data_IF_817355396124
#
_entry.id   IF_817355396124
#
_cell.length_a   1.000
_cell.length_b   1.000
_cell.length_c   1.000
_cell.angle_alpha   90.00
_cell.angle_beta   90.00
_cell.angle_gamma   90.00
#
_symmetry.space_group_name_H-M   'P 1'
#
loop_
_entity.id
_entity.type
_entity.pdbx_description
1 polymer ?
#
# COMPACT_ATOMS: atom_id res chain seq x y z
N UNK A 1 -12.85 39.42 47.60
CA UNK A 1 -13.74 39.94 46.36
C UNK A 1 -14.58 39.09 45.94
N UNK A 2 -16.12 39.86 45.74
CA UNK A 2 -17.38 39.21 45.42
C UNK A 2 -17.14 38.31 44.21
N UNK A 3 -16.73 37.42 43.41
CA UNK A 3 -16.78 37.14 42.20
C UNK A 3 -18.57 36.93 42.03
N UNK A 4 -18.56 37.93 40.34
CA UNK A 4 -19.62 37.41 40.06
C UNK A 4 -20.08 36.63 39.40
N UNK A 5 -21.04 35.44 39.71
CA UNK A 5 -21.26 33.83 39.90
C UNK A 5 -21.57 33.79 38.03
N UNK A 6 -22.22 34.94 37.72
CA UNK A 6 -22.90 34.96 35.91
C UNK A 6 -21.56 35.20 35.33
N UNK A 7 -20.76 36.18 35.39
CA UNK A 7 -19.50 36.36 34.80
C UNK A 7 -18.67 35.07 34.88
N UNK A 8 -18.66 33.99 36.03
CA UNK A 8 -17.47 32.93 36.70
C UNK A 8 -18.59 32.30 35.31
N UNK A 9 -19.92 31.62 35.77
CA UNK A 9 -20.13 30.66 34.72
C UNK A 9 -19.82 31.35 32.96
N UNK A 10 -20.07 32.11 32.62
CA UNK A 10 -19.84 32.65 31.07
C UNK A 10 -18.30 32.36 30.70
N UNK A 11 -17.70 32.60 31.88
CA UNK A 11 -16.39 32.47 31.48
C UNK A 11 -15.48 30.85 31.51
N UNK A 12 -15.90 30.08 32.39
CA UNK A 12 -15.93 28.73 32.75
C UNK A 12 -16.74 28.20 31.34
N UNK A 13 -18.05 28.38 30.82
CA UNK A 13 -18.65 28.10 29.40
C UNK A 13 -17.88 28.50 28.38
N UNK A 14 -17.53 29.33 28.27
CA UNK A 14 -15.94 29.46 27.18
C UNK A 14 -15.09 28.78 27.13
N UNK A 15 -14.32 28.66 28.57
CA UNK A 15 -13.11 27.90 28.38
C UNK A 15 -13.53 26.72 28.55
N UNK A 16 -14.63 25.88 28.77
CA UNK A 16 -14.81 24.51 28.17
C UNK A 16 -15.12 24.57 26.46
N UNK A 17 -15.85 25.65 26.06
CA UNK A 17 -15.95 25.01 24.44
C UNK A 17 -14.58 25.30 24.01
N UNK A 18 -13.89 25.89 24.43
CA UNK A 18 -12.47 26.48 23.77
C UNK A 18 -11.27 25.24 23.98
N UNK A 19 -11.63 24.38 25.22
CA UNK A 19 -11.18 23.18 25.23
C UNK A 19 -11.63 22.10 24.15
N UNK A 20 -12.79 21.67 24.38
CA UNK A 20 -14.00 21.31 23.33
C UNK A 20 -13.32 21.27 21.82
N UNK A 21 -13.32 22.45 21.51
CA UNK A 21 -12.74 23.07 20.15
C UNK A 21 -11.42 21.99 19.59
N UNK A 22 -10.44 22.86 20.79
CA UNK A 22 -9.06 22.16 21.09
C UNK A 22 -8.95 20.53 20.74
N UNK A 23 -9.63 19.55 21.41
CA UNK A 23 -9.22 18.70 21.88
C UNK A 23 -10.51 17.93 20.46
N UNK A 24 -11.49 18.64 19.81
CA UNK A 24 -11.72 18.24 18.56
C UNK A 24 -10.89 18.34 17.39
N UNK A 25 -9.88 19.71 17.24
CA UNK A 25 -8.59 19.42 15.90
C UNK A 25 -7.49 18.45 16.49
N UNK A 26 -7.41 18.10 17.45
CA UNK A 26 -6.52 17.14 17.63
C UNK A 26 -6.96 15.63 17.75
N UNK A 27 -8.30 15.42 17.55
CA UNK A 27 -8.83 14.21 17.20
C UNK A 27 -8.76 13.83 15.85
N UNK A 28 -8.92 14.99 14.92
CA UNK A 28 -9.34 14.91 13.61
C UNK A 28 -7.84 14.92 13.35
N UNK A 29 -6.86 15.18 13.30
CA UNK A 29 -5.08 15.18 13.09
C UNK A 29 -5.05 13.41 13.64
N UNK A 30 -4.94 13.52 14.91
CA UNK A 30 -4.91 12.06 15.31
C UNK A 30 -5.71 10.64 14.52
N UNK A 31 -6.92 10.80 13.79
CA UNK A 31 -7.40 10.21 12.93
C UNK A 31 -6.95 10.23 11.75
N UNK A 32 -6.51 11.51 11.02
CA UNK A 32 -5.08 11.62 9.69
C UNK A 32 -4.24 10.69 9.74
N UNK A 33 -3.45 10.68 10.72
CA UNK A 33 -2.13 10.22 11.45
C UNK A 33 -2.20 9.11 10.79
N UNK A 34 -1.61 7.65 10.28
CA UNK A 34 -1.96 6.55 10.25
C UNK A 34 -0.80 5.69 11.64
N UNK A 35 -1.86 4.74 12.37
CA UNK A 35 -1.56 4.31 13.60
C UNK A 35 0.03 3.85 13.76
N UNK A 36 0.97 3.53 12.67
CA UNK A 36 1.48 2.84 12.95
C UNK A 36 2.54 2.83 11.28
N UNK A 37 3.87 3.20 11.23
CA UNK A 37 4.48 2.60 9.19
C UNK A 37 4.86 1.59 9.81
N UNK A 38 4.77 0.94 7.99
CA UNK A 38 5.28 0.18 8.13
C UNK A 38 6.41 0.00 6.87
N UNK A 39 8.04 0.08 7.49
CA UNK A 39 8.72 0.07 6.86
C UNK A 39 9.05 -1.16 6.46
N UNK A 40 9.60 -1.67 4.44
CA UNK A 40 10.09 -2.90 4.15
C UNK A 40 11.57 -2.85 3.44
N UNK A 41 11.93 -3.20 4.09
CA UNK A 41 13.38 -2.94 3.93
C UNK A 41 13.99 -4.39 3.36
N UNK A 42 14.49 -4.63 2.31
CA UNK A 42 15.65 -5.70 1.37
C UNK A 42 17.02 -5.42 1.58
N UNK A 43 17.54 -7.01 2.17
CA UNK A 43 18.65 -6.97 2.48
C UNK A 43 19.12 -8.23 1.88
N UNK A 44 20.40 -7.97 0.85
CA UNK A 44 20.69 -8.97 0.13
C UNK A 44 21.79 -10.31 1.16
N UNK A 45 20.72 -11.40 1.43
CA UNK A 45 21.90 -12.41 2.28
C UNK A 45 22.87 -12.93 1.69
N UNK A 46 22.94 -13.12 0.50
CA UNK A 46 24.52 -13.42 -0.07
C UNK A 46 24.38 -13.38 -1.83
N UNK A 47 25.70 -13.42 -2.14
CA UNK A 47 25.22 -13.65 -3.62
C UNK A 47 26.46 -14.67 -4.44
N UNK A 48 26.24 -14.70 -5.62
CA UNK A 48 26.88 -16.26 -6.01
C UNK A 48 27.22 -15.90 -7.31
N UNK A 49 28.86 -15.76 -7.87
CA UNK A 49 28.49 -15.54 -9.48
C UNK A 49 29.62 -16.59 -10.11
N UNK A 50 29.20 -17.14 -11.31
CA UNK A 50 29.86 -17.82 -11.94
C UNK A 50 31.01 -17.48 -13.29
N UNK A 51 31.79 -17.58 -13.92
CA UNK A 51 32.25 -16.86 -15.08
C UNK A 51 32.59 -17.80 -16.02
N UNK A 52 32.72 -18.40 -16.87
CA UNK A 52 34.07 -18.94 -17.82
C UNK A 52 34.46 -17.77 -19.07
N UNK A 53 35.89 -17.70 -18.40
CA UNK A 53 36.35 -16.87 -19.74
C UNK A 53 37.22 -17.72 -20.53
N UNK A 54 36.75 -17.79 -21.77
CA UNK A 54 37.43 -18.64 -22.55
C UNK A 54 38.09 -18.23 -24.44
N UNK A 55 38.44 -18.56 -24.80
CA UNK A 55 39.40 -18.56 -26.16
C UNK A 55 39.50 -19.57 -27.00
N UNK A 56 39.41 -19.68 -28.14
CA UNK A 56 39.97 -20.92 -28.67
C UNK A 56 41.15 -20.45 -29.58
N UNK A 57 42.10 -22.00 -29.81
CA UNK A 57 42.76 -22.60 -31.03
C UNK A 57 42.64 -22.96 -32.13
N UNK A 58 42.86 -22.81 -33.38
CA UNK A 58 42.30 -22.64 -34.65
C UNK A 58 43.31 -23.52 -35.47
N UNK A 59 42.90 -24.59 -36.16
CA UNK A 59 43.87 -25.32 -37.01
C UNK A 59 44.61 -24.30 -38.16
N UNK A 60 44.11 -23.45 -38.64
CA UNK A 60 43.92 -22.36 -39.57
C UNK A 60 44.56 -20.62 -38.97
N UNK A 61 45.40 -20.61 -38.83
CA UNK A 61 45.54 -18.98 -38.22
C UNK A 61 45.70 -17.43 -39.19
N UNK A 62 45.23 -18.16 -40.36
CA UNK A 62 45.35 -17.02 -41.53
C UNK A 62 44.25 -15.89 -41.21
N UNK A 63 42.84 -16.05 -40.68
CA UNK A 63 41.96 -15.29 -40.12
C UNK A 63 41.76 -14.97 -39.14
N UNK A 64 41.66 -16.04 -38.03
CA UNK A 64 41.74 -15.91 -36.64
C UNK A 64 43.24 -16.12 -36.30
N UNK A 65 43.75 -15.56 -35.02
CA UNK A 65 44.79 -15.93 -34.18
C UNK A 65 44.52 -16.35 -33.16
N UNK A 66 45.56 -17.75 -32.89
CA UNK A 66 45.35 -18.67 -31.91
C UNK A 66 45.35 -17.77 -30.57
N UNK A 67 44.25 -18.05 -30.01
CA UNK A 67 44.07 -17.30 -28.22
C UNK A 67 43.21 -16.14 -28.80
N UNK A 68 42.30 -16.06 -29.27
CA UNK A 68 41.02 -14.95 -29.97
C UNK A 68 40.03 -15.46 -29.00
N UNK A 69 39.35 -14.65 -28.17
CA UNK A 69 38.35 -14.79 -27.61
C UNK A 69 37.65 -14.01 -28.50
N UNK A 70 36.16 -14.54 -28.83
CA UNK A 70 34.96 -14.68 -29.95
C UNK A 70 33.47 -15.07 -28.82
N UNK A 71 32.53 -14.14 -29.57
CA UNK A 71 31.14 -14.55 -28.86
C UNK A 71 31.08 -15.86 -29.82
N UNK A 72 31.63 -16.03 -30.54
CA UNK A 72 30.97 -17.17 -31.70
C UNK A 72 32.21 -17.61 -32.77
N UNK A 73 32.51 -18.80 -32.63
CA UNK A 73 33.96 -19.79 -33.22
C UNK A 73 33.52 -20.24 -34.58
N UNK A 74 33.91 -20.26 -35.43
CA UNK A 74 33.87 -20.77 -36.58
C UNK A 74 34.21 -22.74 -36.39
N UNK A 75 33.33 -23.52 -36.83
CA UNK A 75 33.43 -24.70 -36.13
C UNK A 75 34.69 -25.50 -36.89
N UNK A 76 34.48 -25.15 -38.35
CA UNK A 76 35.62 -25.73 -39.21
C UNK A 76 36.80 -25.90 -38.94
N UNK A 77 36.56 -24.84 -38.35
CA UNK A 77 38.29 -24.56 -38.24
C UNK A 77 38.84 -24.24 -36.19
N UNK A 78 38.09 -24.42 -35.45
CA UNK A 78 38.53 -24.77 -34.35
C UNK A 78 38.55 -26.13 -33.93
N UNK A 79 39.62 -26.25 -33.35
CA UNK A 79 40.27 -26.97 -32.95
C UNK A 79 39.88 -27.78 -31.11
N UNK A 80 40.28 -26.53 -30.40
CA UNK A 80 40.13 -26.30 -29.15
C UNK A 80 39.41 -25.16 -28.32
N UNK A 81 38.58 -25.00 -27.41
CA UNK A 81 38.42 -23.61 -26.66
C UNK A 81 38.88 -24.19 -26.01
N UNK A 82 40.02 -23.38 -24.82
CA UNK A 82 40.05 -23.26 -23.58
C UNK A 82 39.24 -22.13 -22.79
N UNK A 83 39.32 -22.04 -21.61
CA UNK A 83 38.77 -21.55 -20.69
C UNK A 83 39.19 -21.78 -19.10
N UNK A 84 39.03 -20.40 -18.52
CA UNK A 84 39.22 -20.53 -16.93
C UNK A 84 37.92 -20.39 -16.43
N UNK A 85 37.06 -21.41 -15.74
CA UNK A 85 35.39 -21.09 -14.59
C UNK A 85 36.27 -20.22 -13.51
N UNK A 86 35.88 -19.31 -13.25
CA UNK A 86 35.96 -18.69 -11.85
C UNK A 86 34.44 -19.02 -10.91
N UNK A 87 34.43 -19.00 -9.77
CA UNK A 87 33.38 -18.74 -8.84
C UNK A 87 33.67 -17.96 -8.09
N UNK A 88 32.61 -17.42 -7.31
CA UNK A 88 32.94 -16.40 -5.97
C UNK A 88 31.53 -16.03 -5.27
N UNK A 89 31.57 -15.81 -4.18
CA UNK A 89 30.70 -15.97 -3.39
C UNK A 89 30.24 -14.66 -2.29
N UNK A 90 30.14 -14.37 -1.92
CA UNK A 90 29.71 -12.89 -1.07
C UNK A 90 28.38 -12.67 0.26
N UNK A 91 28.67 -12.55 0.91
CA UNK A 91 30.07 -13.14 2.01
C UNK A 91 30.96 -14.07 2.03
N UNK A 92 31.76 -14.03 1.71
CA UNK A 92 32.88 -15.19 1.77
C UNK A 92 32.22 -16.01 2.29
N UNK A 93 32.51 -17.29 2.11
CA UNK A 93 32.05 -18.81 2.39
C UNK A 93 32.36 -20.22 1.43
N UNK A 94 32.77 -21.07 2.79
CA UNK A 94 33.44 -22.25 2.46
C UNK A 94 32.78 -23.61 2.07
N UNK A 95 32.84 -24.13 0.92
CA UNK A 95 31.95 -24.92 0.54
C UNK A 95 33.11 -26.24 -0.56
N UNK A 96 32.12 -26.99 -1.07
CA UNK A 96 32.88 -27.52 -2.08
C UNK A 96 32.29 -27.41 -3.38
N UNK A 97 32.72 -27.99 -4.19
CA UNK A 97 32.54 -27.55 -6.09
C UNK A 97 32.50 -28.88 -6.64
N UNK A 98 32.06 -29.47 -7.78
CA UNK A 98 31.58 -30.57 -8.50
C UNK A 98 32.06 -29.63 -10.03
N UNK A 99 32.88 -29.90 -10.89
CA UNK A 99 32.44 -29.67 -12.34
C UNK A 99 32.67 -31.00 -13.08
N UNK A 100 31.93 -31.23 -14.27
CA UNK A 100 31.39 -32.07 -14.84
C UNK A 100 31.38 -31.95 -16.19
N UNK A 101 32.36 -32.59 -17.19
CA UNK A 101 31.44 -32.53 -18.84
C UNK A 101 30.90 -33.53 -19.07
N UNK A 102 30.02 -33.07 -19.82
CA UNK A 102 28.68 -34.38 -20.41
C UNK A 102 29.11 -34.08 -22.05
N UNK A 103 29.16 -35.23 -22.56
CA UNK A 103 29.22 -35.57 -23.99
C UNK A 103 28.08 -36.36 -24.19
N UNK A 104 26.99 -36.04 -24.23
CA UNK A 104 25.77 -37.15 -24.81
C UNK A 104 25.83 -37.27 -26.29
N UNK A 105 25.70 -38.24 -26.79
CA UNK A 105 25.23 -38.68 -28.51
C UNK A 105 23.84 -38.81 -28.73
N UNK A 106 23.60 -38.50 -29.88
CA UNK A 106 22.20 -38.71 -29.95
C UNK A 106 21.37 -39.11 -31.29
N UNK A 107 20.22 -39.33 -31.52
CA UNK A 107 19.92 -39.10 -33.54
C UNK A 107 18.58 -38.84 -32.75
N UNK A 108 17.84 -37.95 -33.47
CA UNK A 108 16.22 -37.10 -33.29
C UNK A 108 15.61 -37.84 -34.15
N UNK A 109 14.47 -38.68 -33.57
CA UNK A 109 13.36 -39.05 -34.01
C UNK A 109 12.61 -38.37 -33.23
N UNK A 110 11.27 -38.00 -34.57
CA UNK A 110 9.93 -37.35 -34.38
C UNK A 110 10.65 -36.14 -33.23
N UNK A 111 11.69 -35.18 -33.66
CA UNK A 111 12.20 -34.72 -32.50
C UNK A 111 12.07 -35.12 -31.02
N UNK A 112 12.80 -35.93 -31.07
CA UNK A 112 12.86 -36.16 -29.33
C UNK A 112 14.19 -36.58 -29.76
N UNK A 113 15.24 -36.21 -29.25
CA UNK A 113 16.60 -37.26 -28.67
C UNK A 113 16.61 -38.61 -28.12
N UNK A 114 17.08 -39.27 -29.08
CA UNK A 114 17.21 -40.89 -28.26
C UNK A 114 18.64 -41.14 -28.48
N UNK A 115 19.13 -41.17 -26.53
CA UNK A 115 20.71 -41.03 -26.80
C UNK A 115 20.91 -42.80 -27.04
N UNK A 116 22.22 -42.59 -27.58
CA UNK A 116 23.37 -43.89 -27.72
C UNK A 116 24.36 -43.80 -26.84
N UNK A 117 24.84 -42.80 -26.30
CA UNK A 117 26.02 -42.88 -25.81
C UNK A 117 25.74 -41.29 -24.75
N UNK A 118 26.00 -41.77 -23.37
CA UNK A 118 26.56 -40.70 -22.79
C UNK A 118 27.36 -40.80 -21.85
N UNK A 119 28.28 -39.64 -21.68
CA UNK A 119 29.41 -39.65 -21.06
C UNK A 119 29.30 -38.87 -20.15
N UNK A 120 30.23 -39.17 -19.16
CA UNK A 120 29.98 -37.60 -18.16
C UNK A 120 31.46 -38.03 -17.03
N UNK A 121 32.30 -36.67 -17.24
CA UNK A 121 33.74 -36.50 -17.25
C UNK A 121 34.26 -35.56 -16.22
N UNK A 122 34.42 -35.83 -14.67
CA UNK A 122 34.98 -35.31 -13.76
C UNK A 122 35.91 -34.50 -14.43
N UNK A 123 35.76 -33.34 -14.03
CA UNK A 123 36.68 -32.08 -14.75
C UNK A 123 37.67 -31.51 -13.95
N UNK A 124 36.97 -31.50 -12.49
CA UNK A 124 37.17 -30.78 -11.06
C UNK A 124 36.58 -31.15 -9.94
N UNK A 125 37.37 -31.63 -8.83
CA UNK A 125 36.75 -31.78 -7.66
C UNK A 125 36.85 -30.97 -6.38
N UNK A 126 36.94 -30.48 -5.38
CA UNK A 126 37.45 -30.02 -4.30
C UNK A 126 36.76 -29.16 -3.43
N UNK A 127 37.44 -28.39 -2.25
CA UNK A 127 36.72 -27.69 -1.10
C UNK A 127 37.50 -26.06 -1.92
N UNK A 128 36.93 -25.07 -1.04
CA UNK A 128 37.06 -23.61 -1.80
C UNK A 128 36.58 -22.61 -0.13
N UNK A 129 37.16 -21.60 -0.49
CA UNK A 129 37.05 -20.30 0.75
C UNK A 129 36.90 -19.63 0.06
N UNK A 130 35.36 -19.36 -0.35
CA UNK A 130 35.08 -17.50 -0.96
C UNK A 130 34.93 -17.27 -2.06
N UNK A 131 36.09 -18.23 -3.16
CA UNK A 131 35.97 -18.80 -4.71
C UNK A 131 36.96 -19.48 -5.12
N UNK A 132 37.09 -19.89 -6.40
CA UNK A 132 38.01 -20.89 -7.12
C UNK A 132 37.94 -20.75 -8.59
N UNK A 133 38.95 -21.46 -8.46
CA UNK A 133 38.81 -21.10 -10.49
C UNK A 133 39.71 -22.77 -11.15
N UNK A 134 39.25 -22.81 -12.22
CA UNK A 134 39.49 -24.59 -12.84
C UNK A 134 39.43 -23.86 -14.02
N UNK A 135 41.07 -24.86 -15.06
CA UNK A 135 41.00 -24.77 -16.52
C UNK A 135 39.87 -25.55 -16.92
N UNK A 136 39.30 -25.29 -17.76
CA UNK A 136 38.31 -26.51 -18.73
C UNK A 136 38.85 -26.12 -19.97
N UNK A 137 38.65 -27.41 -20.74
CA UNK A 137 39.07 -27.77 -22.32
C UNK A 137 37.69 -27.80 -22.86
N UNK A 138 37.60 -27.89 -24.31
CA UNK A 138 36.23 -28.06 -25.12
C UNK A 138 37.50 -28.87 -26.26
N UNK A 139 37.70 -29.98 -26.35
CA UNK A 139 38.20 -30.41 -27.19
C UNK A 139 37.37 -30.86 -28.51
N UNK A 140 37.52 -29.92 -29.47
CA UNK A 140 36.54 -30.25 -31.07
C UNK A 140 37.03 -31.35 -31.39
N UNK A 141 38.25 -31.71 -32.07
CA UNK A 141 39.19 -32.62 -32.70
C UNK A 141 38.52 -34.19 -31.92
N UNK A 142 39.01 -34.28 -31.17
CA UNK A 142 38.15 -35.51 -29.60
C UNK A 142 36.89 -35.67 -30.04
N UNK A 143 36.14 -34.77 -30.08
CA UNK A 143 34.53 -34.67 -30.05
C UNK A 143 33.91 -35.28 -30.95
N UNK A 144 34.45 -34.42 -32.71
CA UNK A 144 34.05 -34.69 -33.75
C UNK A 144 34.82 -36.19 -34.60
N UNK A 145 35.95 -36.82 -33.98
CA UNK A 145 36.09 -38.22 -33.92
C UNK A 145 35.46 -38.80 -33.29
N UNK A 146 34.71 -38.85 -31.91
CA UNK A 146 34.24 -39.92 -31.40
C UNK A 146 32.92 -39.78 -31.92
N UNK A 147 32.28 -38.49 -32.20
CA UNK A 147 30.76 -38.45 -33.14
C UNK A 147 31.55 -39.15 -34.75
N UNK A 148 32.16 -38.81 -35.36
CA UNK A 148 32.65 -39.92 -36.58
C UNK A 148 32.77 -41.25 -36.45
N UNK A 149 32.80 -41.93 -35.43
CA UNK A 149 32.81 -43.21 -35.17
C UNK A 149 31.94 -43.70 -34.56
N UNK A 150 31.08 -43.47 -33.71
CA UNK A 150 30.15 -43.44 -33.43
C UNK A 150 28.93 -43.79 -34.58
N UNK A 151 28.84 -42.50 -35.99
CA UNK A 151 28.05 -42.94 -36.93
C UNK A 151 28.43 -43.80 -37.77
N UNK A 152 29.81 -44.27 -37.97
CA UNK A 152 29.79 -45.46 -38.85
C UNK A 152 29.90 -46.41 -38.14
N UNK A 153 30.14 -47.00 -36.80
CA UNK A 153 30.09 -48.11 -36.40
C UNK A 153 28.49 -48.14 -36.13
N UNK A 154 27.29 -47.44 -36.33
CA UNK A 154 25.78 -47.75 -35.65
C UNK A 154 25.53 -47.84 -37.53
N UNK A 155 25.87 -46.97 -37.92
CA UNK A 155 25.09 -46.69 -39.28
C UNK A 155 24.34 -45.19 -39.27
N UNK A 156 24.53 -44.84 -38.18
CA UNK A 156 23.44 -43.23 -37.99
C UNK A 156 24.42 -42.24 -38.34
N UNK A 157 24.26 -41.78 -39.91
CA UNK A 157 25.09 -40.83 -39.78
C UNK A 157 24.57 -39.23 -39.66
N UNK A 158 23.16 -39.30 -39.00
CA UNK A 158 22.30 -38.17 -38.70
C UNK A 158 22.48 -37.88 -36.88
N UNK A 159 23.43 -38.77 -36.48
CA UNK A 159 24.15 -38.76 -35.22
C UNK A 159 24.65 -37.35 -34.61
N UNK A 160 24.30 -36.74 -34.05
CA UNK A 160 24.62 -35.19 -33.30
C UNK A 160 24.99 -35.30 -31.47
N UNK A 161 25.61 -34.52 -31.34
CA UNK A 161 26.44 -34.29 -29.74
C UNK A 161 26.27 -32.85 -29.36
N UNK A 162 26.05 -32.73 -27.75
CA UNK A 162 25.13 -32.18 -27.10
C UNK A 162 26.39 -32.12 -26.14
N UNK A 163 27.01 -31.27 -26.07
CA UNK A 163 28.22 -31.06 -24.96
C UNK A 163 28.45 -29.78 -24.06
N UNK A 164 28.10 -29.92 -23.00
CA UNK A 164 28.32 -29.29 -21.52
C UNK A 164 28.68 -29.28 -20.65
N UNK A 165 29.45 -28.39 -19.99
CA UNK A 165 29.71 -28.38 -18.73
C UNK A 165 28.51 -28.15 -17.26
N UNK A 166 28.80 -29.00 -16.34
CA UNK A 166 28.00 -28.58 -15.25
C UNK A 166 28.80 -28.26 -13.99
N UNK A 167 28.91 -27.50 -13.46
CA UNK A 167 29.14 -26.73 -12.00
C UNK A 167 28.44 -26.71 -11.63
N UNK A 168 28.08 -27.29 -9.60
CA UNK A 168 28.13 -27.77 -8.96
C UNK A 168 28.81 -27.15 -7.82
N UNK A 169 27.78 -26.05 -6.74
CA UNK A 169 28.64 -25.44 -5.60
C UNK A 169 28.31 -25.58 -4.80
N UNK A 170 28.12 -26.49 -3.73
CA UNK A 170 27.45 -26.69 -2.44
C UNK A 170 28.29 -25.69 -1.24
N UNK A 171 27.29 -25.00 -0.44
CA UNK A 171 27.76 -24.01 0.89
C UNK A 171 26.88 -24.71 2.17
N UNK A 172 27.44 -24.67 3.21
CA UNK A 172 26.08 -25.78 3.77
C UNK A 172 25.43 -24.32 4.11
N UNK A 173 24.19 -24.46 4.78
CA UNK A 173 22.45 -23.19 4.93
C UNK A 173 22.67 -22.56 3.50
N UNK A 174 23.19 -22.87 2.40
CA UNK A 174 22.82 -22.38 1.10
C UNK A 174 21.77 -23.28 0.40
N UNK A 175 21.30 -22.82 -0.72
CA UNK A 175 21.11 -23.62 -1.78
C UNK A 175 21.71 -23.73 -2.37
N UNK A 176 22.03 -25.32 -3.34
CA UNK A 176 23.41 -25.62 -4.10
C UNK A 176 23.16 -24.52 -5.38
N UNK A 177 23.98 -24.05 -5.93
CA UNK A 177 24.34 -22.84 -6.84
C UNK A 177 24.68 -23.96 -8.02
N UNK A 178 23.90 -23.81 -9.26
CA UNK A 178 24.80 -24.61 -10.78
C UNK A 178 23.76 -24.26 -11.42
N UNK A 179 25.49 -24.61 -12.15
CA UNK A 179 25.31 -23.44 -13.68
C UNK A 179 25.45 -24.89 -14.64
N UNK A 180 25.27 -24.70 -15.70
CA UNK A 180 25.01 -25.45 -17.17
C UNK A 180 25.56 -24.42 -18.53
N UNK A 181 26.89 -24.95 -18.42
CA UNK A 181 27.58 -23.98 -19.56
C UNK A 181 27.41 -24.89 -20.97
N UNK A 182 26.76 -25.07 -22.13
CA UNK A 182 26.44 -25.52 -23.34
C UNK A 182 27.34 -24.64 -24.28
N UNK A 183 28.15 -25.84 -25.07
CA UNK A 183 28.88 -25.65 -26.50
C UNK A 183 27.89 -26.06 -27.39
N UNK A 184 27.16 -24.84 -27.90
CA UNK A 184 26.30 -24.90 -29.27
C UNK A 184 26.45 -24.47 -30.52
N UNK A 185 26.52 -25.62 -31.38
CA UNK A 185 26.68 -25.45 -32.91
C UNK A 185 25.34 -24.79 -33.91
N UNK A 186 25.28 -24.08 -34.13
CA UNK A 186 24.55 -23.11 -34.73
C UNK A 186 24.29 -23.62 -36.42
N UNK A 187 23.24 -23.61 -37.11
CA UNK A 187 22.80 -24.03 -38.26
C UNK A 187 24.57 -23.30 -39.71
N UNK A 188 24.39 -22.18 -39.19
CA UNK A 188 25.64 -21.74 -40.18
C UNK A 188 27.00 -22.38 -39.85
N UNK A 189 27.21 -22.98 -39.02
CA UNK A 189 28.55 -24.24 -38.37
C UNK A 189 29.13 -22.90 -37.35
N UNK A 190 28.34 -21.98 -36.58
CA UNK A 190 29.50 -21.23 -35.48
C UNK A 190 29.22 -21.79 -34.18
N UNK A 191 29.88 -22.10 -33.28
CA UNK A 191 29.79 -22.33 -31.87
C UNK A 191 30.23 -21.56 -31.10
N UNK A 192 29.12 -21.23 -30.31
CA UNK A 192 29.11 -20.63 -28.99
C UNK A 192 28.59 -21.09 -28.00
N UNK A 193 29.27 -20.70 -26.45
CA UNK A 193 29.31 -21.25 -25.28
C UNK A 193 27.93 -20.57 -24.37
N UNK A 194 26.94 -20.90 -24.07
CA UNK A 194 25.58 -20.39 -23.52
C UNK A 194 25.42 -20.87 -22.24
N UNK A 195 25.28 -19.43 -21.41
CA UNK A 195 25.03 -19.62 -20.03
C UNK A 195 26.65 -19.45 -19.59
N UNK A 196 27.54 -19.22 -20.27
CA UNK A 196 28.88 -18.93 -19.78
C UNK A 196 28.99 -17.95 -18.65
N UNK A 197 28.07 -17.21 -18.18
CA UNK A 197 28.30 -16.29 -16.69
C UNK A 197 26.51 -16.64 -16.45
N UNK A 198 26.95 -16.54 -14.34
CA UNK A 198 25.18 -16.65 -13.83
C UNK A 198 25.98 -16.23 -12.95
N UNK A 199 24.73 -15.62 -12.19
CA UNK A 199 24.76 -15.01 -10.98
C UNK A 199 23.55 -14.83 -10.17
N UNK A 200 23.63 -15.01 -9.25
CA UNK A 200 22.51 -15.51 -8.63
C UNK A 200 22.47 -14.52 -6.99
N UNK A 201 21.61 -14.13 -6.48
CA UNK A 201 21.11 -12.93 -5.27
C UNK A 201 20.28 -13.80 -4.29
N UNK A 202 20.48 -13.75 -3.01
CA UNK A 202 19.40 -13.87 -2.29
C UNK A 202 18.98 -12.93 -1.06
N UNK A 203 17.88 -12.44 -1.53
CA UNK A 203 17.70 -11.33 -0.39
C UNK A 203 16.07 -12.23 1.04
N UNK A 204 16.80 -10.74 1.66
CA UNK A 204 15.68 -11.10 2.76
C UNK A 204 15.01 -9.92 3.59
N UNK A 205 13.57 -10.20 3.66
CA UNK A 205 12.64 -9.08 3.44
C UNK A 205 12.56 -8.90 5.08
N UNK A 206 12.89 -7.42 5.35
CA UNK A 206 12.85 -7.06 6.99
C UNK A 206 11.67 -6.33 6.96
N UNK A 207 10.72 -6.48 8.19
CA UNK A 207 9.78 -5.46 8.36
C UNK A 207 10.01 -4.86 9.70
N UNK A 208 10.39 -3.56 9.60
CA UNK A 208 9.87 -2.64 11.11
C UNK A 208 8.66 -1.94 10.28
N UNK A 209 8.36 -1.93 12.03
CA UNK A 209 6.60 -1.59 12.43
C UNK A 209 7.22 -0.23 13.55
N UNK A 210 7.08 0.81 12.77
CA UNK A 210 7.42 2.18 13.79
C UNK A 210 5.51 2.43 13.97
N UNK A 211 5.98 2.79 15.72
CA UNK A 211 4.46 3.68 15.84
C UNK A 211 4.38 4.96 15.60
N UNK A 212 3.37 5.49 15.56
CA UNK A 212 3.33 6.98 15.07
C UNK A 212 2.52 7.57 16.13
N UNK A 213 2.89 8.88 16.17
CA UNK A 213 2.82 10.42 17.86
C UNK A 213 2.34 11.43 17.32
N UNK A 214 1.71 11.78 17.88
CA UNK A 214 0.81 13.06 17.83
C UNK A 214 1.73 13.93 18.81
N UNK A 215 1.95 15.19 18.69
CA UNK A 215 2.61 15.81 19.39
C UNK A 215 1.49 17.03 20.19
N UNK A 216 1.29 16.61 21.03
CA UNK A 216 0.25 17.67 22.21
C UNK A 216 0.35 18.12 23.44
N UNK A 217 0.79 19.63 23.43
CA UNK A 217 1.46 20.43 24.32
C UNK A 217 2.59 20.08 24.91
N UNK A 218 4.07 19.81 23.88
CA UNK A 218 4.80 19.71 23.95
C UNK A 218 5.14 18.32 24.36
N UNK A 219 4.34 17.04 24.61
CA UNK A 219 4.37 15.89 24.47
C UNK A 219 4.41 15.21 23.62
N UNK A 220 4.98 13.81 23.12
CA UNK A 220 4.33 13.25 22.33
C UNK A 220 3.59 12.02 23.03
N UNK A 221 2.22 11.68 22.30
CA UNK A 221 1.38 10.57 22.59
C UNK A 221 1.13 9.70 21.51
N UNK A 222 1.39 8.78 21.56
CA UNK A 222 1.32 7.43 20.79
C UNK A 222 -0.21 7.65 19.85
N UNK A 223 -0.10 7.57 18.60
CA UNK A 223 -1.80 7.66 18.08
C UNK A 223 -3.06 7.17 18.03
N UNK A 224 -2.13 5.62 18.62
CA UNK A 224 -3.47 4.76 19.33
C UNK A 224 -3.97 4.91 20.37
N UNK A 225 -3.57 6.13 21.29
CA UNK A 225 -4.14 6.74 22.79
C UNK A 225 -4.95 8.17 22.23
N UNK A 226 -4.33 8.74 20.93
CA UNK A 226 -4.83 10.40 20.60
C UNK A 226 -6.01 10.07 20.20
N UNK A 227 -5.81 9.00 19.47
CA UNK A 227 -7.53 8.13 18.77
C UNK A 227 -8.39 8.00 19.65
N UNK A 228 -8.32 7.69 21.08
CA UNK A 228 -9.04 7.53 21.97
C UNK A 228 -9.55 8.38 23.16
N UNK A 229 -8.73 9.27 23.63
CA UNK A 229 -8.67 10.38 24.11
C UNK A 229 -9.23 11.53 24.10
N UNK A 230 -8.37 11.69 22.91
CA UNK A 230 -9.29 13.07 21.94
C UNK A 230 -10.51 13.68 21.73
N UNK A 231 -11.07 12.21 21.43
CA UNK A 231 -12.67 12.38 20.75
C UNK A 231 -13.58 12.56 22.06
N UNK A 232 -13.06 11.64 23.19
CA UNK A 232 -13.72 11.40 24.11
C UNK A 232 -13.62 12.76 25.51
N UNK A 233 -12.27 13.43 25.54
CA UNK A 233 -12.16 14.97 26.01
C UNK A 233 -13.14 15.82 24.99
N UNK A 234 -13.46 15.99 24.12
CA UNK A 234 -13.79 16.96 23.23
C UNK A 234 -15.37 17.24 23.65
N UNK A 235 -15.62 15.68 23.69
CA UNK A 235 -17.31 15.76 23.90
C UNK A 235 -17.59 15.64 25.76
N UNK A 236 -16.37 14.94 26.39
CA UNK A 236 -16.65 15.93 28.10
C UNK A 236 -16.90 17.07 27.74
N UNK A 237 -16.30 18.08 27.31
CA UNK A 237 -15.54 19.68 27.07
C UNK A 237 -16.90 20.06 26.55
N UNK A 238 -17.34 19.66 25.80
CA UNK A 238 -18.95 20.44 25.05
C UNK A 238 -20.66 20.01 25.95
N UNK A 239 -20.56 19.40 26.73
CA UNK A 239 -21.53 18.29 27.46
C UNK A 239 -21.81 20.09 28.55
N UNK A 240 -21.36 20.53 28.81
CA UNK A 240 -21.69 22.30 29.61
C UNK A 240 -22.16 23.10 28.74
N UNK A 241 -21.38 23.56 27.63
CA UNK A 241 -22.25 24.65 26.72
C UNK A 241 -23.88 23.93 26.11
N UNK A 242 -23.54 22.75 25.45
CA UNK A 242 -25.08 22.24 25.15
C UNK A 242 -26.14 22.08 26.28
N UNK A 243 -25.80 21.87 27.38
CA UNK A 243 -26.56 22.21 28.68
C UNK A 243 -27.00 23.04 28.94
N UNK A 244 -26.30 24.44 28.91
CA UNK A 244 -26.82 25.41 28.87
C UNK A 244 -27.92 25.76 28.20
N UNK A 245 -27.32 25.61 26.92
CA UNK A 245 -28.09 26.00 25.70
C UNK A 245 -29.09 25.53 25.94
N UNK A 246 -29.36 24.47 26.10
CA UNK A 246 -30.97 23.46 26.19
C UNK A 246 -31.87 24.03 26.94
N UNK A 247 -31.30 24.14 28.32
CA UNK A 247 -31.87 24.65 29.93
C UNK A 247 -31.89 26.10 29.26
N UNK A 248 -31.63 26.71 28.59
CA UNK A 248 -32.39 28.26 28.33
C UNK A 248 -33.80 28.31 27.42
N UNK A 249 -33.76 27.17 26.30
CA UNK A 249 -34.63 27.42 25.57
C UNK A 249 -35.80 26.61 25.79
N UNK A 250 -35.69 25.73 27.15
CA UNK A 250 -36.95 25.25 27.30
C UNK A 250 -37.53 26.49 28.39
N UNK A 251 -36.74 27.85 28.73
CA UNK A 251 -37.17 28.98 29.76
C UNK A 251 -38.23 29.79 28.65
N UNK A 252 -38.41 29.28 27.33
CA UNK A 252 -39.04 30.69 26.86
C UNK A 252 -40.19 30.44 27.41
N UNK A 253 -41.03 31.88 27.72
CA UNK A 253 -42.73 31.69 27.87
C UNK A 253 -43.70 31.26 26.77
N UNK A 254 -44.49 30.25 27.25
CA UNK A 254 -45.45 30.07 26.23
C UNK A 254 -46.27 30.94 25.47
N UNK A 255 -45.89 30.94 24.07
CA UNK A 255 -47.58 32.06 23.40
C UNK A 255 -48.79 31.58 23.56
N UNK A 256 -49.08 32.21 24.77
CA UNK A 256 -50.71 31.75 24.92
C UNK A 256 -52.31 32.17 24.10
N UNK A 257 -51.48 32.93 22.75
CA UNK A 257 -52.29 33.15 22.14
C UNK A 257 -52.41 32.61 20.25
N UNK A 258 -51.29 31.60 20.60
CA UNK A 258 -50.86 30.88 19.55
C UNK A 258 -51.97 30.17 19.00
N UNK A 259 -52.66 29.69 19.67
CA UNK A 259 -54.26 28.54 19.31
C UNK A 259 -55.26 29.75 18.74
N UNK A 260 -55.37 31.32 18.92
CA UNK A 260 -56.25 31.97 18.03
C UNK A 260 -55.70 32.75 16.61
N UNK A 261 -54.38 32.62 16.68
CA UNK A 261 -52.67 33.48 15.54
C UNK A 261 -53.97 33.18 14.06
N UNK A 262 -54.22 31.73 14.07
CA UNK A 262 -54.51 31.49 12.65
C UNK A 262 -56.10 32.34 12.08
N UNK A 263 -56.66 32.66 12.99
CA UNK A 263 -58.34 33.17 13.19
C UNK A 263 -58.33 34.99 13.44
N UNK A 264 -56.64 35.42 13.57
CA UNK A 264 -56.35 37.02 13.74
C UNK A 264 -56.46 37.66 12.48
N UNK A 265 -57.16 38.87 12.09
CA UNK A 265 -57.01 39.65 11.39
C UNK A 265 -56.33 41.29 11.80
N UNK A 266 -55.86 41.47 10.65
CA UNK A 266 -55.19 42.75 11.30
C UNK A 266 -56.08 43.98 10.69
N UNK A 267 -56.59 44.56 11.61
CA UNK A 267 -57.31 45.76 11.03
C UNK A 267 -57.85 46.58 12.50
N UNK A 268 -58.62 48.06 11.74
CA UNK A 268 -58.92 48.54 12.96
C UNK A 268 -60.07 48.25 13.60
N UNK A 269 -60.33 48.23 15.14
CA UNK A 269 -60.83 47.79 15.97
C UNK A 269 -62.39 47.96 15.28
N UNK A 270 -63.58 47.30 15.03
CA UNK A 270 -64.67 47.54 15.13
C UNK A 270 -65.53 48.71 15.58
N UNK A 271 -66.38 49.68 15.09
CA UNK A 271 -66.99 50.25 16.09
C UNK A 271 -68.61 49.93 16.19
N UNK A 272 -68.70 49.74 17.43
CA UNK A 272 -70.11 49.41 18.08
C UNK A 272 -70.27 50.32 19.11
N UNK A 273 -71.70 50.11 19.41
CA UNK A 273 -72.76 50.61 20.43
C UNK A 273 -72.22 50.61 21.92
N UNK A 274 -71.60 49.02 22.27
CA UNK A 274 -71.68 48.05 23.51
C UNK A 274 -70.36 47.90 23.25
N UNK A 275 -69.41 48.17 24.05
CA UNK A 275 -67.99 47.69 24.26
C UNK A 275 -68.15 46.68 25.69
N UNK A 276 -67.21 45.77 25.57
CA UNK A 276 -66.86 44.73 26.72
C UNK A 276 -65.93 43.96 26.78
N UNK A 277 -64.94 44.65 27.85
CA UNK A 277 -63.52 44.61 28.17
C UNK A 277 -63.41 42.84 28.41
N UNK A 278 -62.37 42.38 28.02
CA UNK A 278 -61.91 40.49 28.25
C UNK A 278 -61.10 40.55 29.16
N UNK A 279 -60.52 40.21 30.50
CA UNK A 279 -59.45 40.07 31.01
C UNK A 279 -58.29 39.18 30.51
N UNK A 280 -58.60 37.91 29.94
CA UNK A 280 -57.86 36.75 29.79
C UNK A 280 -57.64 36.53 28.18
N UNK A 281 -57.08 36.07 27.61
CA UNK A 281 -56.56 35.39 26.14
C UNK A 281 -57.79 34.14 26.39
N UNK A 282 -58.06 33.51 26.75
CA UNK A 282 -59.15 32.45 27.43
C UNK A 282 -60.74 32.78 27.02
N UNK A 283 -60.71 34.28 27.57
CA UNK A 283 -62.53 34.69 27.48
C UNK A 283 -62.57 35.13 26.12
N UNK A 284 -61.18 35.62 25.64
CA UNK A 284 -60.85 36.33 23.76
C UNK A 284 -61.88 34.53 23.00
N UNK A 285 -60.77 33.46 23.88
CA UNK A 285 -61.08 32.25 22.99
C UNK A 285 -62.78 31.74 22.84
N UNK A 286 -63.31 32.50 24.21
CA UNK A 286 -64.75 31.51 24.25
C UNK A 286 -65.61 32.37 23.44
N UNK A 287 -65.38 33.51 23.59
CA UNK A 287 -66.12 34.44 22.58
C UNK A 287 -65.76 34.12 21.20
N UNK A 288 -64.94 34.53 20.54
CA UNK A 288 -64.25 33.61 19.14
C UNK A 288 -65.37 31.95 19.12
N UNK A 289 -65.26 31.37 20.25
CA UNK A 289 -65.68 29.90 19.83
C UNK A 289 -67.88 30.46 19.36
N UNK A 290 -68.13 31.20 20.73
CA UNK A 290 -69.38 31.48 20.32
C UNK A 290 -69.91 32.14 19.51
N UNK A 291 -68.99 33.10 18.89
CA UNK A 291 -69.72 34.18 17.73
C UNK A 291 -69.02 33.83 16.71
N UNK A 292 -67.82 32.59 16.23
CA UNK A 292 -67.44 32.41 15.04
C UNK A 292 -67.19 33.61 14.35
N UNK A 293 -66.58 34.45 14.55
CA UNK A 293 -66.28 35.54 13.89
C UNK A 293 -65.00 35.97 13.80
N UNK A 294 -64.34 36.96 12.83
CA UNK A 294 -62.49 36.51 13.51
C UNK A 294 -62.40 37.88 14.27
N UNK A 295 -61.23 37.20 14.68
CA UNK A 295 -60.55 38.90 15.58
C UNK A 295 -59.83 39.28 15.03
N UNK A 296 -60.01 40.63 15.24
CA UNK A 296 -59.66 41.57 14.75
C UNK A 296 -58.39 42.18 15.66
N UNK A 297 -57.27 42.26 15.21
CA UNK A 297 -56.00 43.26 15.85
C UNK A 297 -55.60 44.20 15.64
N UNK A 298 -55.96 45.61 16.17
CA UNK A 298 -55.42 46.84 16.01
C UNK A 298 -54.02 47.06 16.73
N UNK A 299 -52.98 47.17 16.31
CA UNK A 299 -51.71 47.58 16.89
C UNK A 299 -51.71 48.92 16.90
N UNK A 300 -52.68 50.13 16.68
CA UNK A 300 -52.72 51.55 17.62
C UNK A 300 -51.96 51.88 18.39
N UNK A 301 -50.61 52.44 18.60
CA UNK A 301 -50.07 53.03 19.49
C UNK A 301 -50.43 53.12 21.09
N UNK A 302 -51.58 52.64 21.70
CA UNK A 302 -51.69 52.35 23.04
C UNK A 302 -51.62 50.58 23.46
N UNK A 303 -51.33 49.56 22.74
CA UNK A 303 -50.98 48.40 23.11
C UNK A 303 -51.52 47.18 21.97
N UNK A 304 -51.47 46.19 22.28
CA UNK A 304 -52.05 45.57 21.13
C UNK A 304 -53.22 44.63 21.71
N UNK A 305 -54.64 45.26 20.70
CA UNK A 305 -55.79 45.05 21.25
C UNK A 305 -56.46 44.06 20.09
N UNK A 306 -56.94 43.38 20.85
CA UNK A 306 -57.57 42.20 19.97
C UNK A 306 -59.32 42.34 20.25
N UNK A 307 -60.19 42.06 19.09
CA UNK A 307 -61.38 42.17 18.89
C UNK A 307 -62.38 41.49 18.45
N UNK A 308 -63.61 41.27 18.28
CA UNK A 308 -64.23 40.43 17.93
C UNK A 308 -65.60 41.50 17.93
N UNK A 309 -66.34 41.62 16.76
CA UNK A 309 -67.65 42.49 16.79
C UNK A 309 -68.89 41.26 16.32
N UNK A 310 -69.84 41.69 17.51
CA UNK A 310 -70.98 40.65 17.06
C UNK A 310 -72.41 41.49 17.03
N UNK A 311 -72.54 41.83 16.13
CA UNK A 311 -73.45 42.80 15.70
C UNK A 311 -72.99 44.22 16.40
N UNK A 312 -74.16 44.84 17.14
CA UNK A 312 -74.13 45.48 17.91
C UNK A 312 -72.75 45.97 19.78
N UNK A 313 -72.22 44.83 19.48
CA UNK A 313 -71.16 44.65 20.58
C UNK A 313 -69.78 44.15 20.02
N UNK A 314 -68.60 44.96 20.77
CA UNK A 314 -67.79 44.61 20.82
C UNK A 314 -67.01 44.23 21.76
N UNK A 315 -66.43 43.25 21.86
CA UNK A 315 -65.48 42.50 22.56
C UNK A 315 -63.91 42.49 22.61
N UNK A 316 -63.66 43.29 23.19
CA UNK A 316 -62.00 43.84 23.26
C UNK A 316 -60.97 43.09 24.77
N UNK A 317 -59.87 42.58 24.24
CA UNK A 317 -58.83 41.96 25.06
C UNK A 317 -57.56 42.62 24.53
N UNK A 318 -56.89 43.51 25.88
CA UNK A 318 -55.89 44.45 25.36
C UNK A 318 -54.64 43.34 25.99
N UNK A 319 -53.70 43.39 25.47
CA UNK A 319 -52.53 42.49 26.10
C UNK A 319 -51.62 43.52 26.70
N UNK A 320 -51.16 43.13 27.81
CA UNK A 320 -50.03 44.27 28.33
C UNK A 320 -48.81 43.49 28.44
#
# INVERSE_FOLDING_TARGET
MKVNKKKALIAGLGISLSLAVLFGVYSVIAYATPVSTRDVSYTTAYSEGGSLRHYALFSNETVYQNGTSLKYYPSGITDVIRGEYRYSTSPGASGSYKIEMHSNYYVSVNRKPVYLLNRTTEIASGNFAGSFSVPVKFNMTSLGEELKKIREGTDLHRAENEVYLTVTVSINGREPFTQKIQLKKDTSGMLSLDGATKDYQKVERNVSITENSVGFVGTSVKDSTARKVFPAMALLFAVPPLGFVYSKREKKPKDELASLRKYVVEGKSPEGTRKVELKTPEDLKRVFELVDRPIVHDGSNEGDVYSIADGDTVYEYQQL
#
